data_IF_203220146480
#
_entry.id   IF_203220146480
#
_cell.length_a   1.000
_cell.length_b   1.000
_cell.length_c   1.000
_cell.angle_alpha   90.00
_cell.angle_beta   90.00
_cell.angle_gamma   90.00
#
_symmetry.space_group_name_H-M   'P 1'
#
loop_
_entity.id
_entity.type
_entity.pdbx_description
1 polymer ?
#
# COMPACT_ATOMS: atom_id res chain seq x y z
N UNK A 1 75.02 -34.55 19.76
CA UNK A 1 73.85 -34.07 20.28
C UNK A 1 73.03 -33.00 19.22
N UNK A 2 72.40 -33.58 18.60
CA UNK A 2 72.14 -33.26 16.89
C UNK A 2 70.22 -32.45 17.45
N UNK A 3 70.49 -30.53 17.44
CA UNK A 3 69.60 -29.89 17.18
C UNK A 3 68.93 -30.04 16.27
N UNK A 4 67.62 -30.54 15.52
CA UNK A 4 66.61 -30.48 14.33
C UNK A 4 65.91 -29.31 14.69
N UNK A 5 66.09 -28.33 13.60
CA UNK A 5 65.20 -27.28 13.41
C UNK A 5 64.05 -27.57 12.00
N UNK A 6 62.58 -27.93 12.42
CA UNK A 6 61.66 -27.65 11.41
C UNK A 6 61.04 -26.70 10.79
N UNK A 7 61.21 -26.15 10.17
CA UNK A 7 60.79 -25.10 9.47
C UNK A 7 59.22 -25.29 9.04
N UNK A 8 58.83 -24.78 9.54
CA UNK A 8 57.01 -24.67 9.69
C UNK A 8 56.98 -23.46 8.37
N UNK A 9 56.51 -24.23 7.04
CA UNK A 9 56.05 -23.67 5.66
C UNK A 9 54.27 -23.16 5.89
N UNK A 10 54.03 -22.11 6.45
CA UNK A 10 52.79 -21.54 6.45
C UNK A 10 52.59 -20.98 4.98
N UNK A 11 51.85 -21.73 4.30
CA UNK A 11 50.91 -21.46 2.69
C UNK A 11 49.89 -21.00 2.81
N UNK A 12 49.98 -20.23 2.88
CA UNK A 12 49.13 -18.26 2.71
C UNK A 12 48.42 -18.67 1.35
N UNK A 13 47.18 -19.25 1.97
CA UNK A 13 45.92 -19.42 0.77
C UNK A 13 45.32 -18.65 0.64
N UNK A 14 45.55 -17.56 -0.41
CA UNK A 14 44.28 -15.93 -0.36
C UNK A 14 43.47 -16.59 -0.91
N UNK A 15 42.35 -16.93 0.35
CA UNK A 15 40.86 -17.83 0.09
C UNK A 15 40.69 -16.56 -0.75
N UNK A 16 40.43 -16.14 -2.47
CA UNK A 16 39.40 -15.02 -3.26
C UNK A 16 37.87 -15.36 -2.79
N UNK A 17 37.57 -14.24 -1.70
CA UNK A 17 36.57 -14.02 -1.28
C UNK A 17 35.19 -14.11 -2.94
N UNK A 18 34.31 -14.69 -2.97
CA UNK A 18 33.25 -14.26 -4.00
C UNK A 18 33.02 -13.43 -4.15
N UNK A 19 33.26 -12.68 -4.96
CA UNK A 19 32.44 -11.32 -5.65
C UNK A 19 31.57 -11.48 -5.25
N UNK A 20 31.00 -9.86 -4.58
CA UNK A 20 29.91 -9.55 -4.09
C UNK A 20 28.51 -9.67 -5.29
N UNK A 21 27.38 -10.78 -4.83
CA UNK A 21 26.48 -10.70 -6.31
C UNK A 21 26.31 -8.97 -6.16
N UNK A 22 26.24 -8.64 -7.62
CA UNK A 22 25.37 -7.34 -8.34
C UNK A 22 24.18 -6.65 -7.21
N UNK A 23 23.56 -7.73 -5.99
CA UNK A 23 22.39 -7.14 -4.84
C UNK A 23 23.13 -6.93 -3.63
N UNK A 24 24.54 -7.14 -3.44
CA UNK A 24 25.28 -6.64 -2.39
C UNK A 24 25.83 -5.86 -2.37
N UNK A 25 26.02 -4.84 -4.06
CA UNK A 25 26.89 -3.84 -3.80
C UNK A 25 26.18 -2.39 -3.36
N UNK A 26 24.69 -2.65 -3.21
CA UNK A 26 23.40 -1.81 -3.25
C UNK A 26 23.32 -2.00 -1.87
N UNK A 27 23.40 -0.48 -0.80
CA UNK A 27 22.51 -0.55 0.08
C UNK A 27 21.00 -0.37 0.03
N UNK A 28 20.36 -1.00 0.13
CA UNK A 28 18.69 -0.55 -0.37
C UNK A 28 18.48 0.82 0.61
N UNK A 29 17.77 1.86 -0.03
CA UNK A 29 16.82 2.38 0.69
C UNK A 29 15.52 2.03 1.66
N UNK A 30 15.33 2.48 2.40
CA UNK A 30 14.09 2.27 3.63
C UNK A 30 12.19 1.56 2.49
N UNK A 31 12.34 0.84 2.24
CA UNK A 31 11.36 0.40 1.81
C UNK A 31 10.25 1.33 2.10
N UNK A 32 9.79 1.91 2.88
CA UNK A 32 9.31 3.39 3.25
C UNK A 32 9.26 4.12 2.13
N UNK A 33 10.31 4.88 1.80
CA UNK A 33 10.77 5.32 0.24
C UNK A 33 9.87 4.70 -1.11
N UNK A 34 9.63 4.07 -1.24
CA UNK A 34 8.98 3.69 -2.24
C UNK A 34 7.29 3.94 -2.27
N UNK A 35 6.84 4.58 -1.13
CA UNK A 35 5.80 5.10 -0.49
C UNK A 35 4.65 4.12 -0.94
N UNK A 36 2.97 3.89 -1.07
CA UNK A 36 2.22 2.60 -1.37
C UNK A 36 2.73 1.78 -2.51
N UNK A 37 3.89 1.60 -2.87
CA UNK A 37 4.68 1.02 -3.35
C UNK A 37 5.86 -0.01 -2.98
N UNK A 38 5.79 0.57 -1.45
CA UNK A 38 6.44 -0.59 -0.46
C UNK A 38 5.71 -1.96 -0.23
N UNK A 39 6.38 -2.78 -0.12
CA UNK A 39 6.07 -4.25 0.25
C UNK A 39 5.16 -4.51 1.64
N UNK A 40 4.23 -5.34 1.45
CA UNK A 40 3.65 -5.60 2.94
C UNK A 40 4.79 -6.00 4.06
N UNK A 41 4.99 -5.41 5.20
CA UNK A 41 6.16 -5.77 6.18
C UNK A 41 5.11 -7.13 7.06
N UNK A 42 5.36 -8.32 6.42
CA UNK A 42 5.22 -9.22 7.35
C UNK A 42 5.78 -9.85 8.64
N UNK A 43 7.01 -8.76 9.12
CA UNK A 43 7.93 -8.91 10.14
C UNK A 43 7.54 -8.01 11.49
N UNK A 44 6.54 -7.27 10.73
CA UNK A 44 6.20 -5.96 12.02
C UNK A 44 4.62 -6.75 12.25
N UNK A 45 4.06 -7.85 11.73
CA UNK A 45 2.84 -8.49 11.99
C UNK A 45 2.61 -9.03 13.95
N UNK A 46 1.82 -8.07 14.43
CA UNK A 46 1.49 -8.60 15.65
C UNK A 46 0.65 -9.61 16.17
N UNK A 47 0.76 -10.47 17.48
CA UNK A 47 0.22 -10.81 17.97
C UNK A 47 -0.98 -10.24 18.00
N UNK A 48 -2.47 -11.49 17.91
CA UNK A 48 -3.51 -10.92 18.56
C UNK A 48 -3.67 -10.32 19.93
N UNK A 49 -4.18 -9.61 20.01
CA UNK A 49 -4.57 -8.49 21.42
C UNK A 49 -6.15 -8.38 22.16
N UNK A 50 -6.29 -9.88 22.37
CA UNK A 50 -7.97 -9.52 23.05
C UNK A 50 -7.64 -10.34 24.26
N UNK A 51 -8.65 -9.90 25.18
CA UNK A 51 -9.24 -10.64 26.32
C UNK A 51 -9.67 -12.28 26.13
N UNK A 52 -9.37 -12.93 27.09
CA UNK A 52 -9.58 -14.47 26.74
C UNK A 52 -11.02 -14.81 27.35
N UNK A 53 -11.91 -13.48 27.81
CA UNK A 53 -13.23 -13.75 27.57
C UNK A 53 -14.11 -13.58 26.43
N UNK A 54 -13.01 -13.08 25.55
CA UNK A 54 -13.91 -12.55 24.20
C UNK A 54 -13.30 -13.72 23.40
N UNK A 55 -14.60 -14.12 22.56
CA UNK A 55 -14.25 -15.27 21.53
C UNK A 55 -14.64 -14.69 20.02
N UNK A 56 -13.11 -14.61 19.41
CA UNK A 56 -14.04 -14.04 17.85
C UNK A 56 -14.88 -14.53 17.16
N UNK A 57 -15.85 -14.68 16.13
CA UNK A 57 -16.38 -15.08 15.36
C UNK A 57 -16.54 -14.64 14.07
N UNK A 58 -16.59 -13.44 13.66
CA UNK A 58 -16.89 -12.52 12.64
C UNK A 58 -15.81 -11.50 12.39
N UNK A 59 -15.33 -11.62 10.93
CA UNK A 59 -14.12 -10.36 10.50
C UNK A 59 -15.25 -10.18 9.27
N UNK A 60 -15.17 -7.95 9.30
CA UNK A 60 -15.24 -7.62 8.37
C UNK A 60 -13.69 -7.31 7.99
N UNK A 61 -13.55 -7.60 6.18
CA UNK A 61 -11.86 -7.63 6.38
C UNK A 61 -11.93 -6.18 4.56
N UNK A 62 -11.10 -5.34 4.90
CA UNK A 62 -11.00 -4.19 3.68
C UNK A 62 -9.42 -4.40 3.25
N UNK A 63 -9.06 -4.91 2.08
CA UNK A 63 -8.11 -5.18 1.65
C UNK A 63 -7.88 -4.45 0.07
N UNK A 64 -6.21 -3.73 0.06
CA UNK A 64 -5.56 -3.78 -1.36
C UNK A 64 -5.07 -4.60 -1.49
N UNK A 65 -4.97 -4.50 -3.29
CA UNK A 65 -4.50 -5.58 -4.05
C UNK A 65 -2.80 -5.79 -3.77
N UNK A 66 -2.03 -6.90 -3.72
CA UNK A 66 -1.07 -7.37 -3.56
C UNK A 66 -0.08 -7.01 -4.77
N UNK A 67 1.35 -6.90 -4.25
CA UNK A 67 2.40 -6.85 -5.47
C UNK A 67 2.13 -6.41 -7.07
N UNK A 68 2.14 -5.76 -7.53
CA UNK A 68 2.23 -5.81 -8.84
C UNK A 68 3.47 -5.36 -10.14
N UNK A 69 2.87 -5.68 -11.01
CA UNK A 69 3.79 -4.95 -12.46
C UNK A 69 3.51 -3.30 -12.26
N UNK A 70 4.21 -2.34 -13.27
CA UNK A 70 4.26 -1.29 -13.77
C UNK A 70 2.70 -1.02 -13.94
N UNK A 71 1.62 -0.30 -13.66
CA UNK A 71 0.12 -0.12 -14.34
C UNK A 71 -0.04 0.30 -16.01
N UNK A 72 1.28 0.43 -16.59
CA UNK A 72 0.96 1.22 -17.81
C UNK A 72 2.68 1.15 -18.37
N UNK A 73 2.77 0.74 -19.38
CA UNK A 73 4.05 1.24 -20.44
C UNK A 73 4.53 2.71 -20.46
N UNK A 74 3.70 3.51 -20.37
CA UNK A 74 3.75 5.15 -20.33
C UNK A 74 5.16 5.45 -19.16
N UNK A 75 5.05 4.44 -18.32
CA UNK A 75 5.89 5.15 -16.91
C UNK A 75 7.32 5.05 -17.96
N UNK A 76 7.48 4.16 -18.58
CA UNK A 76 8.98 3.81 -18.83
C UNK A 76 9.10 4.36 -19.94
N UNK A 77 8.57 4.53 -20.97
CA UNK A 77 8.19 5.61 -22.67
C UNK A 77 8.28 6.94 -22.02
N UNK A 78 7.81 7.68 -20.72
CA UNK A 78 7.92 8.90 -20.22
C UNK A 78 9.43 9.13 -20.26
N UNK A 79 10.02 7.93 -19.61
CA UNK A 79 12.07 8.24 -19.29
C UNK A 79 12.16 7.99 -20.64
N UNK A 80 12.35 7.03 -21.44
CA UNK A 80 12.93 6.88 -22.72
C UNK A 80 12.79 8.10 -23.47
N UNK A 81 11.54 8.52 -24.30
CA UNK A 81 11.86 9.70 -24.68
C UNK A 81 12.58 10.75 -24.50
N UNK A 82 12.74 11.00 -23.35
CA UNK A 82 13.88 12.13 -22.97
C UNK A 82 15.00 11.45 -23.34
N UNK A 83 15.49 10.44 -22.66
CA UNK A 83 16.85 9.91 -22.92
C UNK A 83 17.12 9.67 -23.97
N UNK A 84 16.43 9.13 -25.37
CA UNK A 84 16.88 9.05 -26.34
C UNK A 84 16.50 10.71 -27.63
N UNK A 85 15.77 11.45 -27.23
CA UNK A 85 16.06 12.63 -27.26
C UNK A 85 17.01 13.24 -27.27
N UNK A 86 18.09 12.89 -25.74
CA UNK A 86 19.39 14.02 -25.38
C UNK A 86 20.84 12.63 -26.48
N UNK A 87 19.95 11.53 -26.81
CA UNK A 87 21.18 10.74 -27.41
C UNK A 87 20.94 11.01 -28.51
N UNK A 88 20.41 11.83 -29.22
CA UNK A 88 20.02 12.11 -30.84
C UNK A 88 20.73 13.58 -30.76
N UNK A 89 20.68 14.10 -29.47
CA UNK A 89 21.40 15.52 -29.51
C UNK A 89 23.30 15.04 -29.58
N UNK A 90 23.34 14.16 -28.55
CA UNK A 90 24.62 13.91 -28.76
C UNK A 90 25.18 14.33 -26.80
N UNK A 91 24.20 14.56 -26.21
CA UNK A 91 24.20 15.02 -24.91
C UNK A 91 24.04 13.55 -23.43
N UNK A 92 23.46 12.41 -24.16
CA UNK A 92 23.42 11.31 -23.16
C UNK A 92 24.35 10.93 -22.46
N UNK A 93 24.97 10.60 -21.01
CA UNK A 93 25.74 10.68 -20.32
C UNK A 93 25.70 9.13 -20.68
N UNK A 94 27.15 8.31 -20.28
CA UNK A 94 27.23 7.25 -19.65
C UNK A 94 25.92 6.53 -18.76
N UNK A 95 25.58 7.00 -17.80
CA UNK A 95 24.58 6.70 -16.49
C UNK A 95 23.31 6.82 -17.42
N UNK A 96 22.87 7.88 -18.78
CA UNK A 96 21.57 7.68 -19.48
C UNK A 96 22.18 6.30 -20.21
N UNK A 97 22.89 6.17 -20.97
CA UNK A 97 22.69 4.79 -21.49
C UNK A 97 22.11 3.36 -20.55
N UNK A 98 23.01 3.47 -19.38
CA UNK A 98 22.75 2.05 -18.10
C UNK A 98 21.34 2.70 -17.75
N UNK A 99 20.74 3.49 -18.15
CA UNK A 99 19.32 3.96 -17.68
C UNK A 99 18.26 3.46 -18.35
N UNK A 100 18.74 3.69 -20.14
CA UNK A 100 17.84 3.21 -21.36
C UNK A 100 18.09 1.27 -20.79
N UNK A 101 19.15 1.09 -20.71
CA UNK A 101 19.36 -0.62 -20.58
C UNK A 101 18.47 -1.08 -19.25
N UNK A 102 18.04 -0.07 -18.18
CA UNK A 102 16.90 -0.25 -17.20
C UNK A 102 15.70 -0.76 -17.74
N UNK A 103 15.40 0.99 -18.55
CA UNK A 103 14.32 0.46 -18.57
C UNK A 103 13.34 -0.49 -19.56
N UNK A 104 14.54 -0.97 -20.66
CA UNK A 104 14.30 -2.20 -21.68
C UNK A 104 14.00 -3.66 -20.53
N UNK A 105 15.01 -3.41 -19.86
CA UNK A 105 14.82 -5.04 -18.90
C UNK A 105 13.08 -4.47 -18.13
N UNK A 106 12.79 -3.30 -17.40
CA UNK A 106 11.02 -3.35 -17.09
C UNK A 106 10.63 -3.66 -18.25
N UNK A 107 10.72 -2.68 -19.43
CA UNK A 107 9.87 -3.62 -20.54
C UNK A 107 10.06 -5.14 -20.89
N UNK A 108 10.81 -5.71 -20.75
CA UNK A 108 11.06 -6.99 -21.28
C UNK A 108 10.39 -7.64 -19.54
N UNK A 109 10.23 -7.79 -18.89
CA UNK A 109 9.87 -7.92 -17.21
C UNK A 109 8.76 -7.77 -17.22
N UNK A 110 7.78 -6.61 -17.67
CA UNK A 110 6.40 -6.77 -17.70
C UNK A 110 5.78 -7.16 -19.20
N UNK A 111 6.28 -7.26 -20.06
CA UNK A 111 5.58 -7.94 -21.32
C UNK A 111 4.50 -8.31 -21.38
N UNK A 112 2.92 -8.02 -21.75
CA UNK A 112 1.62 -8.78 -21.21
C UNK A 112 1.47 -8.71 -19.85
N UNK A 113 2.30 -8.19 -18.89
CA UNK A 113 1.68 -7.86 -17.59
C UNK A 113 1.44 -6.54 -17.09
N UNK A 114 1.18 -5.32 -18.11
CA UNK A 114 1.03 -4.21 -17.18
C UNK A 114 -0.04 -4.47 -16.19
N UNK A 115 0.04 -3.61 -15.37
CA UNK A 115 -0.57 -3.41 -14.27
C UNK A 115 -1.51 -4.73 -13.59
N UNK A 116 -0.95 -6.22 -13.82
CA UNK A 116 -0.49 -7.70 -13.66
C UNK A 116 -0.35 -7.73 -12.07
N UNK A 117 -1.11 -8.52 -11.39
CA UNK A 117 -0.70 -8.82 -10.19
C UNK A 117 0.77 -9.53 -10.35
N UNK A 118 1.98 -9.37 -9.35
CA UNK A 118 2.94 -10.03 -9.56
C UNK A 118 2.93 -11.55 -8.85
N UNK A 119 4.17 -12.51 -8.83
CA UNK A 119 4.25 -13.34 -7.70
C UNK A 119 4.54 -13.25 -7.06
N UNK A 120 5.07 -12.14 -6.11
CA UNK A 120 5.12 -11.61 -5.02
C UNK A 120 4.19 -11.22 -4.56
N UNK A 121 3.09 -10.73 -5.00
CA UNK A 121 1.49 -10.12 -4.75
C UNK A 121 0.99 -11.25 -4.45
N UNK A 122 0.66 -12.60 -5.05
CA UNK A 122 0.50 -13.62 -4.99
C UNK A 122 0.74 -14.46 -3.51
N UNK A 123 2.06 -14.71 -3.71
CA UNK A 123 2.46 -14.79 -2.00
C UNK A 123 1.95 -14.38 -0.96
N UNK A 124 2.09 -12.68 -1.03
CA UNK A 124 1.24 -11.56 -0.34
C UNK A 124 0.21 -12.48 0.40
N UNK A 125 -0.90 -12.65 -0.81
CA UNK A 125 -2.34 -13.01 -0.50
C UNK A 125 -2.16 -14.14 0.47
N UNK A 126 -1.68 -15.51 -0.26
CA UNK A 126 -1.47 -16.49 0.16
C UNK A 126 -1.58 -16.63 1.27
N UNK A 127 0.10 -16.04 2.05
CA UNK A 127 0.51 -15.63 3.18
C UNK A 127 -0.70 -14.95 4.14
N UNK A 128 -1.08 -13.58 3.54
CA UNK A 128 -2.64 -13.32 4.30
C UNK A 128 -3.81 -14.25 4.85
N UNK A 129 -4.27 -14.47 3.66
CA UNK A 129 -4.99 -15.82 4.08
C UNK A 129 -4.74 -16.87 5.45
N UNK A 130 -4.01 -17.39 5.35
CA UNK A 130 -3.09 -18.14 6.18
C UNK A 130 -2.84 -18.36 7.53
N UNK A 131 -2.09 -16.80 7.81
CA UNK A 131 -1.85 -15.95 9.04
C UNK A 131 -3.71 -15.85 9.21
N UNK A 132 -4.49 -15.44 8.78
CA UNK A 132 -5.98 -14.89 9.17
C UNK A 132 -6.51 -16.45 9.51
N UNK A 133 -6.42 -17.23 9.71
CA UNK A 133 -6.67 -18.56 10.15
C UNK A 133 -5.94 -19.16 10.78
N UNK A 134 -5.22 -19.06 11.15
CA UNK A 134 -3.83 -19.29 12.09
C UNK A 134 -4.33 -18.60 13.34
N UNK A 135 -4.40 -17.18 13.30
CA UNK A 135 -4.80 -16.09 14.24
C UNK A 135 -6.18 -16.08 14.88
N UNK A 136 -7.09 -16.53 13.56
CA UNK A 136 -8.44 -16.25 14.75
C UNK A 136 -9.43 -17.69 13.75
N UNK A 137 -8.88 -19.00 14.23
CA UNK A 137 -9.07 -20.18 13.85
C UNK A 137 -11.10 -20.55 14.36
N UNK A 138 -11.13 -19.95 15.17
CA UNK A 138 -12.34 -19.68 15.63
C UNK A 138 -13.68 -18.81 14.75
N UNK A 139 -13.35 -18.46 13.74
CA UNK A 139 -14.32 -17.64 12.70
C UNK A 139 -14.66 -18.48 11.70
N UNK A 140 -13.77 -19.43 11.63
CA UNK A 140 -13.69 -20.68 10.76
C UNK A 140 -14.18 -21.80 10.68
N UNK A 141 -15.54 -22.00 11.45
CA UNK A 141 -15.87 -23.37 12.15
C UNK A 141 -16.18 -23.83 10.33
N UNK A 142 -16.43 -25.28 10.57
CA UNK A 142 -16.66 -26.42 9.57
C UNK A 142 -18.41 -25.88 8.98
N UNK A 143 -19.24 -25.42 9.91
CA UNK A 143 -20.48 -25.15 9.85
C UNK A 143 -21.02 -23.73 9.73
N UNK A 144 -20.19 -22.72 9.79
CA UNK A 144 -19.99 -21.68 9.53
C UNK A 144 -20.52 -20.67 8.52
N UNK A 145 -20.68 -19.31 8.30
CA UNK A 145 -21.07 -18.84 7.03
C UNK A 145 -20.09 -18.59 5.76
N UNK A 146 -18.56 -19.39 6.24
CA UNK A 146 -17.40 -19.19 5.40
C UNK A 146 -16.83 -17.87 5.11
N UNK A 147 -16.57 -17.74 3.96
CA UNK A 147 -15.30 -16.64 3.44
C UNK A 147 -16.11 -16.27 2.08
N UNK A 148 -16.74 -14.69 2.52
CA UNK A 148 -16.62 -13.93 1.50
C UNK A 148 -16.06 -12.61 1.13
N UNK A 149 -15.80 -12.84 -0.73
CA UNK A 149 -15.21 -11.81 -1.36
C UNK A 149 -16.04 -10.94 -2.05
N UNK A 150 -15.73 -9.72 -1.99
CA UNK A 150 -16.43 -8.59 -3.44
C UNK A 150 -14.95 -7.85 -3.64
N UNK A 151 -14.60 -7.73 -5.21
CA UNK A 151 -13.69 -6.79 -5.74
C UNK A 151 -14.19 -6.29 -6.85
N UNK A 152 -13.29 -5.15 -7.13
CA UNK A 152 -13.54 -4.75 -8.53
C UNK A 152 -12.81 -5.28 -9.50
N UNK A 153 -13.65 -4.54 -10.78
CA UNK A 153 -13.29 -5.66 -12.08
C UNK A 153 -11.92 -5.95 -12.67
N UNK A 154 -11.00 -5.21 -11.69
CA UNK A 154 -9.28 -5.29 -11.97
C UNK A 154 -9.00 -6.24 -11.72
N UNK A 155 -8.52 -6.68 -12.82
CA UNK A 155 -7.71 -8.67 -12.84
C UNK A 155 -6.93 -8.70 -11.56
N UNK A 156 -5.84 -7.30 -11.28
CA UNK A 156 -5.36 -8.08 -10.32
C UNK A 156 -5.94 -7.93 -8.75
N UNK A 157 -6.86 -7.30 -8.56
CA UNK A 157 -7.49 -7.37 -7.41
C UNK A 157 -8.78 -8.55 -7.13
N UNK A 158 -8.97 -9.24 -8.35
CA UNK A 158 -9.56 -10.15 -8.58
C UNK A 158 -8.90 -11.40 -8.40
N UNK A 159 -7.47 -11.40 -8.96
CA UNK A 159 -6.59 -12.58 -8.50
C UNK A 159 -6.19 -12.62 -6.96
N UNK A 160 -5.85 -11.21 -6.42
CA UNK A 160 -5.67 -10.93 -4.86
C UNK A 160 -6.71 -11.37 -4.22
N UNK A 161 -7.99 -11.23 -4.41
CA UNK A 161 -9.34 -12.31 -3.55
C UNK A 161 -9.15 -13.33 -3.86
N UNK A 162 -8.83 -13.90 -4.81
CA UNK A 162 -8.79 -15.31 -5.23
C UNK A 162 -7.78 -16.04 -4.24
N UNK A 163 -6.69 -15.25 -4.29
CA UNK A 163 -5.30 -16.17 -4.39
C UNK A 163 -5.72 -15.82 -2.19
N UNK A 164 -6.14 -14.84 -1.46
CA UNK A 164 -6.75 -15.30 -0.09
C UNK A 164 -7.38 -15.54 0.27
N UNK A 165 -8.66 -16.24 -0.23
CA UNK A 165 -10.00 -16.86 -0.36
C UNK A 165 -9.21 -18.55 -0.37
N UNK A 166 -8.38 -18.68 -1.88
CA UNK A 166 -8.02 -20.17 -2.03
C UNK A 166 -7.26 -20.85 -0.81
N UNK A 167 -6.21 -19.65 0.19
CA UNK A 167 -5.26 -19.92 0.78
C UNK A 167 -6.17 -20.44 2.19
N UNK A 168 -7.16 -19.42 2.43
CA UNK A 168 -8.23 -20.23 3.84
C UNK A 168 -9.06 -21.52 3.56
N UNK A 169 -10.01 -21.44 2.48
CA UNK A 169 -10.09 -22.47 2.10
C UNK A 169 -9.30 -23.91 1.71
N UNK A 170 -8.22 -23.93 1.54
CA UNK A 170 -7.02 -25.16 1.49
C UNK A 170 -6.76 -24.97 2.70
N UNK A 171 -7.02 -24.56 4.04
CA UNK A 171 -6.67 -24.30 5.49
C UNK A 171 -7.81 -25.28 6.03
N UNK A 172 -8.69 -25.20 5.78
CA UNK A 172 -10.21 -25.76 6.04
C UNK A 172 -11.17 -26.50 5.14
N UNK A 173 -11.30 -27.85 5.54
CA UNK A 173 -12.05 -28.60 4.73
C UNK A 173 -13.44 -28.71 4.39
N UNK A 174 -14.23 -28.20 3.37
CA UNK A 174 -15.36 -27.97 3.29
C UNK A 174 -16.11 -26.54 3.62
N UNK A 175 -15.21 -25.57 4.13
CA UNK A 175 -15.30 -24.33 4.37
C UNK A 175 -16.12 -23.10 2.60
N UNK A 176 -17.58 -22.94 3.08
CA UNK A 176 -18.15 -22.44 2.24
C UNK A 176 -17.12 -21.05 1.80
N UNK A 177 -16.97 -21.42 0.91
CA UNK A 177 -16.47 -19.81 -0.15
C UNK A 177 -17.29 -19.21 -1.29
N UNK A 178 -17.35 -17.84 -1.39
CA UNK A 178 -17.85 -16.93 -2.18
C UNK A 178 -17.07 -15.80 -2.73
N UNK A 179 -16.76 -15.88 -4.23
CA UNK A 179 -15.38 -14.90 -4.70
C UNK A 179 -16.64 -14.43 -6.10
N UNK A 180 -16.99 -12.72 -5.82
CA UNK A 180 -17.45 -12.05 -6.66
C UNK A 180 -16.48 -10.81 -6.89
N UNK A 181 -17.10 -10.41 -8.37
CA UNK A 181 -16.34 -9.24 -8.71
C UNK A 181 -17.17 -8.68 -9.72
N UNK A 182 -16.35 -7.19 -10.06
CA UNK A 182 -17.43 -6.33 -10.98
C UNK A 182 -17.93 -5.32 -11.04
N UNK A 183 -18.33 -4.26 -11.85
CA UNK A 183 -18.98 -2.99 -11.85
C UNK A 183 -19.95 -2.72 -11.01
N UNK A 184 -20.47 -4.18 -10.38
CA UNK A 184 -21.66 -3.70 -9.34
C UNK A 184 -21.26 -3.44 -7.80
N UNK A 185 -19.99 -3.36 -7.94
CA UNK A 185 -19.01 -3.73 -6.68
C UNK A 185 -18.12 -2.43 -6.45
N UNK A 186 -18.59 -1.38 -7.66
CA UNK A 186 -17.62 -0.03 -7.80
C UNK A 186 -17.79 0.73 -6.85
N UNK A 187 -19.43 1.10 -5.89
CA UNK A 187 -19.54 1.47 -4.95
C UNK A 187 -18.87 1.52 -3.74
N UNK A 188 -18.24 0.24 -3.63
CA UNK A 188 -17.05 -0.42 -2.43
C UNK A 188 -15.92 -0.23 -2.53
N UNK A 189 -15.46 -0.07 -4.13
CA UNK A 189 -14.25 -0.61 -3.99
C UNK A 189 -13.48 0.70 -5.07
N UNK A 190 -14.83 1.12 -6.25
CA UNK A 190 -14.22 2.48 -6.67
C UNK A 190 -14.46 4.12 -6.76
N UNK A 191 -15.43 3.83 -5.84
CA UNK A 191 -16.23 5.29 -5.41
C UNK A 191 -15.07 6.53 -5.50
N UNK A 192 -14.04 6.51 -5.94
CA UNK A 192 -12.89 7.86 -5.86
C UNK A 192 -13.39 8.10 -7.83
N UNK A 193 -13.94 7.22 -8.46
CA UNK A 193 -14.55 7.53 -9.93
C UNK A 193 -15.81 7.44 -10.40
N UNK A 194 -16.72 6.98 -9.31
CA UNK A 194 -18.12 6.96 -9.48
C UNK A 194 -18.93 7.85 -8.71
N UNK A 195 -18.66 8.51 -7.57
CA UNK A 195 -18.70 9.52 -6.88
C UNK A 195 -18.51 10.96 -6.94
N UNK A 196 -19.34 11.72 -8.43
CA UNK A 196 -18.81 12.53 -9.39
C UNK A 196 -18.17 14.06 -8.65
N UNK A 197 -18.40 14.13 -6.75
CA UNK A 197 -18.07 15.41 -6.37
C UNK A 197 -16.67 15.07 -6.28
N UNK A 198 -16.64 13.37 -5.71
CA UNK A 198 -14.84 13.43 -5.03
C UNK A 198 -13.88 13.14 -6.51
N UNK A 199 -14.72 12.45 -7.69
CA UNK A 199 -14.00 12.42 -8.81
C UNK A 199 -13.51 14.10 -9.35
N UNK A 200 -14.34 14.96 -9.26
CA UNK A 200 -14.13 16.49 -9.69
C UNK A 200 -13.21 16.58 -8.85
N UNK A 201 -13.05 16.64 -7.55
CA UNK A 201 -12.17 17.27 -6.50
C UNK A 201 -10.65 16.27 -7.01
N UNK A 202 -10.47 15.04 -7.26
CA UNK A 202 -9.12 14.66 -7.58
C UNK A 202 -8.64 14.94 -8.98
N UNK A 203 -9.61 15.52 -10.03
CA UNK A 203 -9.33 15.66 -11.13
C UNK A 203 -8.75 17.50 -10.94
N UNK A 204 -9.66 18.14 -10.59
CA UNK A 204 -9.52 19.34 -10.73
C UNK A 204 -9.93 20.24 -9.40
N UNK A 205 -9.16 19.79 -8.24
CA UNK A 205 -9.44 20.65 -6.67
C UNK A 205 -8.01 21.04 -6.63
N UNK A 206 -8.46 22.35 -6.06
CA UNK A 206 -7.26 23.44 -5.58
C UNK A 206 -5.97 23.13 -4.63
N UNK A 207 -6.22 21.68 -3.95
CA UNK A 207 -4.69 21.05 -4.23
C UNK A 207 -3.98 20.90 -5.04
N UNK A 208 -4.13 21.55 -6.29
CA UNK A 208 -2.98 21.22 -7.27
C UNK A 208 -2.19 22.46 -7.77
N UNK A 209 -2.62 23.28 -7.26
CA UNK A 209 -1.70 24.28 -6.97
C UNK A 209 -0.71 24.96 -5.75
N UNK A 210 -1.41 23.91 -5.05
CA UNK A 210 -0.42 23.87 -3.78
C UNK A 210 0.78 22.70 -4.02
N UNK A 211 0.12 21.47 -4.55
CA UNK A 211 0.70 20.59 -5.17
C UNK A 211 1.97 20.88 -6.15
N UNK A 212 1.59 21.95 -7.02
CA UNK A 212 2.30 22.42 -7.95
C UNK A 212 3.98 23.69 -7.36
N UNK A 213 3.21 24.12 -6.54
CA UNK A 213 4.75 24.89 -5.48
C UNK A 213 5.04 23.81 -5.10
N UNK A 214 4.57 22.77 -4.03
CA UNK A 214 5.77 22.06 -3.15
C UNK A 214 6.20 21.06 -4.34
N UNK A 215 6.17 20.36 -5.52
CA UNK A 215 7.06 19.97 -6.40
C UNK A 215 7.72 20.60 -7.02
N UNK A 216 7.67 21.90 -7.42
CA UNK A 216 8.51 22.86 -8.12
C UNK A 216 9.98 22.92 -6.97
N UNK A 217 10.09 23.17 -6.04
CA UNK A 217 10.70 23.05 -5.13
C UNK A 217 11.52 22.94 -4.16
N UNK A 218 10.52 21.05 -4.21
CA UNK A 218 11.33 19.32 -3.40
C UNK A 218 12.01 18.75 -4.52
N UNK A 219 10.90 18.56 -5.66
CA UNK A 219 11.72 17.70 -6.79
C UNK A 219 13.20 18.15 -7.56
N UNK A 220 14.35 16.75 -7.02
CA UNK A 220 15.34 17.24 -7.53
C UNK A 220 15.72 17.37 -9.23
N UNK A 221 16.42 17.81 -9.50
CA UNK A 221 16.74 18.59 -11.05
C UNK A 221 17.95 17.59 -11.11
N UNK A 222 19.01 17.46 -10.14
CA UNK A 222 20.46 16.27 -10.49
C UNK A 222 20.59 14.76 -10.92
N UNK A 223 19.37 14.55 -10.33
CA UNK A 223 19.25 12.65 -11.28
C UNK A 223 19.21 13.00 -12.49
N UNK A 224 17.97 14.04 -12.97
CA UNK A 224 17.74 14.01 -14.58
C UNK A 224 19.28 14.40 -15.31
N UNK A 225 19.81 15.36 -14.69
CA UNK A 225 21.06 16.05 -15.00
C UNK A 225 22.49 15.17 -15.44
N UNK A 226 22.00 14.29 -14.32
CA UNK A 226 22.99 12.91 -14.53
C UNK A 226 22.98 11.73 -15.64
N UNK A 227 21.99 12.09 -16.23
CA UNK A 227 21.47 10.63 -17.29
C UNK A 227 21.86 12.02 -18.54
N UNK A 228 21.34 13.05 -19.20
CA UNK A 228 20.92 13.66 -19.93
C UNK A 228 22.08 14.87 -20.23
N UNK A 229 23.18 15.12 -19.46
CA UNK A 229 24.24 16.22 -19.52
C UNK A 229 23.75 17.60 -19.02
N UNK A 230 24.63 18.19 -18.63
CA UNK A 230 24.85 19.77 -18.35
C UNK A 230 24.03 20.20 -19.66
N UNK A 231 24.42 20.27 -20.74
CA UNK A 231 24.36 20.53 -22.13
C UNK A 231 23.04 19.64 -22.85
N UNK A 232 22.37 19.35 -22.22
CA UNK A 232 20.81 18.82 -22.54
C UNK A 232 19.67 19.94 -23.67
N UNK A 233 19.75 20.40 -22.83
CA UNK A 233 19.17 22.30 -23.16
C UNK A 233 17.61 21.81 -22.62
N UNK A 234 17.29 21.15 -21.50
CA UNK A 234 16.18 21.25 -20.65
C UNK A 234 16.01 21.78 -19.84
N UNK A 235 15.07 22.39 -19.35
CA UNK A 235 14.62 23.87 -18.63
C UNK A 235 14.85 22.57 -17.24
N UNK A 236 14.85 23.51 -15.98
CA UNK A 236 14.98 22.72 -15.02
C UNK A 236 13.03 22.26 -14.02
N UNK A 237 12.28 22.66 -14.70
CA UNK A 237 11.03 21.78 -14.86
C UNK A 237 11.01 20.67 -15.46
N UNK A 238 11.61 20.47 -16.68
CA UNK A 238 11.88 19.35 -17.70
C UNK A 238 12.46 17.80 -16.57
N UNK A 239 13.72 18.61 -16.37
CA UNK A 239 14.67 18.32 -15.47
C UNK A 239 13.80 17.15 -14.32
N UNK A 240 13.42 18.34 -13.22
CA UNK A 240 12.54 17.87 -12.52
C UNK A 240 11.70 16.89 -12.35
N UNK A 241 10.41 16.80 -13.47
CA UNK A 241 9.77 15.98 -14.24
C UNK A 241 10.30 14.30 -14.53
N UNK A 242 11.53 14.37 -15.03
CA UNK A 242 12.39 13.30 -15.50
C UNK A 242 13.27 12.43 -14.17
N UNK A 243 13.20 13.00 -13.24
CA UNK A 243 13.58 13.30 -12.40
C UNK A 243 12.79 12.44 -11.12
N UNK A 244 11.14 13.05 -11.50
CA UNK A 244 10.31 12.39 -11.04
C UNK A 244 9.66 11.04 -11.81
N UNK A 245 9.49 10.69 -13.03
CA UNK A 245 9.23 9.86 -13.69
C UNK A 245 10.04 8.71 -13.49
N UNK A 246 11.42 8.87 -13.30
CA UNK A 246 12.53 7.82 -12.89
C UNK A 246 12.28 7.28 -11.78
N UNK A 247 11.72 7.99 -10.68
CA UNK A 247 11.00 7.69 -9.24
C UNK A 247 10.27 6.67 -9.54
N UNK A 248 9.26 7.22 -10.28
CA UNK A 248 7.84 6.21 -10.46
C UNK A 248 8.24 4.60 -11.06
N UNK A 249 9.23 4.47 -12.05
CA UNK A 249 9.71 3.20 -12.19
C UNK A 249 10.72 2.67 -11.00
N UNK A 250 11.66 3.40 -10.48
CA UNK A 250 12.45 2.54 -9.57
C UNK A 250 11.63 2.42 -8.30
N UNK A 251 10.52 2.46 -8.06
CA UNK A 251 9.75 2.97 -6.51
C UNK A 251 9.05 0.89 -6.61
N UNK A 252 8.54 0.71 -8.02
CA UNK A 252 8.36 -0.68 -8.53
C UNK A 252 8.91 -1.72 -8.91
N UNK A 253 10.36 -1.59 -8.56
CA UNK A 253 11.13 -2.67 -9.01
C UNK A 253 11.27 -3.70 -8.47
N UNK A 254 11.26 -3.50 -6.57
CA UNK A 254 10.89 -4.84 -5.66
C UNK A 254 9.66 -5.13 -6.48
N UNK A 255 8.42 -4.88 -6.34
CA UNK A 255 7.32 -5.40 -6.67
C UNK A 255 7.26 -6.59 -7.90
N UNK A 256 8.38 -6.25 -8.87
CA UNK A 256 8.59 -6.86 -9.93
C UNK A 256 9.75 -8.14 -9.50
N UNK A 257 10.23 -8.24 -8.86
CA UNK A 257 11.09 -8.84 -8.26
C UNK A 257 12.57 -8.72 -9.08
N UNK A 258 12.24 -7.22 -9.74
CA UNK A 258 13.77 -6.83 -10.09
C UNK A 258 14.74 -6.47 -9.37
N UNK A 259 15.83 -6.18 -9.63
CA UNK A 259 17.08 -5.21 -8.96
C UNK A 259 16.60 -4.18 -8.59
N UNK A 260 16.79 -3.89 -7.00
CA UNK A 260 16.95 -1.92 -7.10
C UNK A 260 17.64 -1.31 -6.88
N UNK A 261 18.23 -1.07 -7.72
CA UNK A 261 19.62 -0.13 -7.37
C UNK A 261 19.64 1.16 -7.36
N UNK A 262 18.38 1.87 -6.49
CA UNK A 262 17.86 2.99 -6.16
C UNK A 262 19.31 4.18 -6.22
N UNK A 263 20.36 3.91 -5.39
CA UNK A 263 21.12 4.27 -4.79
C UNK A 263 22.19 4.74 -5.97
N UNK A 264 21.94 4.36 -7.12
CA UNK A 264 22.77 4.61 -8.06
C UNK A 264 22.36 5.38 -9.61
N UNK A 265 20.87 5.86 -8.99
CA UNK A 265 20.30 7.07 -9.81
C UNK A 265 20.31 8.15 -8.88
N UNK A 266 19.67 7.90 -7.46
CA UNK A 266 18.99 9.01 -6.50
C UNK A 266 19.68 8.88 -5.19
N UNK A 267 20.44 9.86 -4.93
CA UNK A 267 20.76 9.91 -3.33
C UNK A 267 19.55 9.75 -2.35
N UNK A 268 19.79 8.80 -1.46
CA UNK A 268 18.42 8.77 -0.40
C UNK A 268 17.61 9.96 -0.44
N UNK A 269 18.66 11.29 -0.01
CA UNK A 269 17.43 12.35 0.22
C UNK A 269 16.71 12.75 -1.24
N UNK A 270 17.24 12.49 -2.39
CA UNK A 270 16.24 12.83 -3.60
C UNK A 270 15.24 11.88 -4.00
N UNK A 271 15.72 10.75 -3.29
CA UNK A 271 14.41 9.24 -3.37
C UNK A 271 13.14 9.97 -2.07
N UNK A 272 13.61 10.22 -1.07
CA UNK A 272 12.95 11.07 -0.29
C UNK A 272 12.26 11.85 -0.51
N UNK A 273 12.35 13.18 -1.27
CA UNK A 273 11.97 14.24 -1.72
C UNK A 273 11.02 13.89 -3.14
N UNK A 274 10.91 12.60 -4.15
CA UNK A 274 10.38 12.40 -4.75
C UNK A 274 9.26 11.85 -3.84
N UNK A 275 9.53 11.20 -3.23
CA UNK A 275 8.44 10.08 -2.39
C UNK A 275 7.87 10.90 -1.58
N UNK A 276 8.20 12.38 -0.67
CA UNK A 276 7.36 13.46 -0.14
C UNK A 276 6.04 13.51 -1.12
N UNK A 277 6.67 14.38 -2.33
CA UNK A 277 5.68 14.65 -3.66
C UNK A 277 4.74 14.04 -4.16
N UNK A 278 5.23 12.17 -3.74
CA UNK A 278 3.74 11.16 -3.99
C UNK A 278 2.88 11.39 -2.95
N UNK A 279 3.36 11.51 -1.68
CA UNK A 279 2.62 10.99 -0.52
C UNK A 279 1.88 12.64 -0.33
N UNK A 280 2.61 13.67 -0.09
CA UNK A 280 1.37 15.07 -0.81
C UNK A 280 0.39 14.58 -1.94
N UNK A 281 0.43 14.37 -2.73
CA UNK A 281 -0.26 14.09 -3.72
C UNK A 281 -1.89 13.14 -3.13
N UNK A 282 -0.96 12.00 -2.59
CA UNK A 282 -2.31 10.86 -2.55
C UNK A 282 -2.82 11.86 -1.02
N UNK A 283 -2.35 12.19 -0.67
CA UNK A 283 -3.42 12.67 0.96
C UNK A 283 -3.70 13.43 0.50
N UNK A 284 -3.96 15.11 -0.67
CA UNK A 284 -4.74 15.54 -1.19
C UNK A 284 -6.14 14.65 -1.78
N UNK A 285 -5.20 14.16 -2.74
CA UNK A 285 -6.48 13.01 -3.18
C UNK A 285 -7.16 11.68 -2.55
N UNK A 286 -7.19 11.51 -0.93
CA UNK A 286 -7.49 10.07 -0.72
C UNK A 286 -7.46 10.60 0.21
N UNK A 287 -7.52 11.56 1.06
CA UNK A 287 -7.54 11.56 2.16
C UNK A 287 -8.38 12.61 3.26
N UNK A 288 -8.68 12.79 4.23
CA UNK A 288 -8.99 13.87 4.97
C UNK A 288 -8.04 15.43 5.00
N UNK A 289 -7.97 16.32 4.27
CA UNK A 289 -7.41 17.41 4.71
C UNK A 289 -8.16 18.89 4.77
N UNK A 290 -7.20 19.49 5.32
CA UNK A 290 -7.88 20.84 5.80
C UNK A 290 -8.33 21.77 4.43
N UNK A 291 -8.09 21.27 3.28
CA UNK A 291 -8.79 21.74 1.86
C UNK A 291 -10.27 20.78 1.71
N UNK A 292 -10.02 19.73 1.98
CA UNK A 292 -11.26 18.92 1.61
C UNK A 292 -12.00 17.80 2.85
N UNK A 293 -13.13 17.59 2.93
CA UNK A 293 -13.71 16.45 3.14
C UNK A 293 -13.93 15.65 2.27
N UNK A 294 -14.04 16.02 1.00
CA UNK A 294 -14.68 14.75 -0.43
C UNK A 294 -14.11 13.30 -0.36
N UNK A 295 -12.57 13.48 0.00
CA UNK A 295 -12.25 11.79 -0.36
C UNK A 295 -13.21 11.00 0.75
N UNK A 296 -13.10 11.35 2.10
CA UNK A 296 -13.30 10.74 3.24
C UNK A 296 -14.71 10.64 3.05
N UNK A 297 -15.77 11.61 2.48
CA UNK A 297 -17.09 11.81 2.42
C UNK A 297 -17.29 10.69 1.57
N UNK A 298 -16.53 10.48 0.20
CA UNK A 298 -17.00 9.65 -0.74
C UNK A 298 -16.83 8.14 -0.35
N UNK A 299 -16.29 7.88 0.60
CA UNK A 299 -16.09 6.21 1.24
C UNK A 299 -17.54 5.96 1.60
N UNK A 300 -18.53 6.64 2.41
CA UNK A 300 -19.75 6.43 2.95
C UNK A 300 -20.49 5.17 2.75
N UNK A 301 -20.46 4.36 1.36
CA UNK A 301 -21.38 3.38 1.33
C UNK A 301 -19.96 2.29 1.99
N UNK A 302 -18.79 2.44 1.90
CA UNK A 302 -18.32 0.98 2.82
C UNK A 302 -18.66 1.60 3.96
N UNK A 303 -18.54 2.49 4.91
CA UNK A 303 -19.10 2.76 6.17
C UNK A 303 -20.41 2.18 6.44
N UNK A 304 -21.37 2.52 5.64
CA UNK A 304 -22.85 2.13 5.72
C UNK A 304 -22.96 0.47 5.46
N UNK A 305 -21.92 -0.33 4.53
CA UNK A 305 -21.86 -1.52 4.51
C UNK A 305 -21.50 -2.17 5.76
N UNK A 306 -20.51 -1.82 6.56
CA UNK A 306 -19.97 -2.24 8.04
C UNK A 306 -21.20 -1.78 8.48
N UNK A 307 -21.72 -0.82 9.11
CA UNK A 307 -22.55 0.17 10.21
C UNK A 307 -24.01 -1.76 9.86
N UNK A 308 -24.10 -1.98 8.48
CA UNK A 308 -25.29 -2.74 8.15
C UNK A 308 -24.55 -4.60 8.46
N UNK A 309 -23.73 -4.74 8.84
CA UNK A 309 -23.40 -5.75 9.07
C UNK A 309 -22.83 -5.94 10.53
N UNK A 310 -22.47 -5.23 11.65
CA UNK A 310 -22.87 -5.05 12.85
C UNK A 310 -24.07 -4.99 13.10
N UNK A 311 -25.26 -4.69 12.49
CA UNK A 311 -27.13 -4.42 12.92
C UNK A 311 -26.91 -5.80 12.62
N UNK A 312 -26.67 -6.72 11.45
CA UNK A 312 -26.93 -8.35 11.52
C UNK A 312 -26.21 -9.10 12.24
N UNK A 313 -24.94 -8.79 12.80
CA UNK A 313 -24.45 -9.46 13.72
C UNK A 313 -25.20 -9.10 15.41
N UNK A 314 -25.50 -8.72 15.43
CA UNK A 314 -26.56 -7.62 16.63
C UNK A 314 -27.46 -8.88 16.58
N UNK A 315 -28.09 -8.86 15.35
CA UNK A 315 -29.54 -9.57 15.25
C UNK A 315 -29.69 -10.62 15.04
N UNK A 316 -28.56 -11.50 15.11
CA UNK A 316 -28.35 -12.74 14.65
C UNK A 316 -28.71 -13.19 13.08
N UNK A 317 -28.49 -12.42 12.02
CA UNK A 317 -29.15 -12.66 10.71
C UNK A 317 -27.62 -12.91 9.96
N UNK A 318 -26.58 -12.34 10.66
CA UNK A 318 -24.98 -12.81 9.71
C UNK A 318 -24.49 -13.49 11.54
N UNK A 319 -23.51 -14.49 11.07
CA UNK A 319 -22.78 -15.82 11.47
C UNK A 319 -21.44 -15.99 11.38
N UNK A 320 -20.75 -16.86 12.55
CA UNK A 320 -19.41 -16.82 11.93
C UNK A 320 -18.90 -16.58 10.30
N UNK A 321 -17.62 -16.32 9.90
CA UNK A 321 -17.10 -16.27 9.10
C UNK A 321 -16.58 -14.80 8.75
N UNK A 322 -16.14 -14.67 7.36
CA UNK A 322 -15.37 -13.51 6.50
C UNK A 322 -16.17 -12.47 5.39
N UNK A 323 -16.12 -11.35 5.62
CA UNK A 323 -16.61 -10.72 4.33
C UNK A 323 -15.53 -9.79 4.34
N UNK A 324 -14.81 -9.74 2.88
CA UNK A 324 -13.97 -8.87 2.39
C UNK A 324 -14.39 -8.20 1.35
N UNK A 325 -13.89 -7.07 1.49
CA UNK A 325 -13.88 -5.89 0.18
C UNK A 325 -12.81 -5.79 -0.15
N UNK A 326 -12.19 -5.64 -1.68
CA UNK A 326 -10.81 -6.13 -2.12
C UNK A 326 -11.01 -4.86 -2.94
N UNK A 327 -10.07 -4.19 -2.76
CA UNK A 327 -9.85 -2.70 -3.45
C UNK A 327 -8.39 -2.48 -4.00
N UNK A 328 -7.96 -1.03 -3.24
CA UNK A 328 -6.90 -0.33 -4.11
C UNK A 328 -6.33 0.65 -2.88
N UNK A 329 -5.07 0.98 -2.90
CA UNK A 329 -4.95 2.07 -1.70
C UNK A 329 -5.71 3.43 -2.11
N UNK A 330 -6.34 3.82 -3.25
CA UNK A 330 -7.46 4.73 -3.55
C UNK A 330 -8.90 4.34 -2.96
N UNK A 331 -9.30 3.14 -2.30
CA UNK A 331 -10.16 2.86 -1.71
C UNK A 331 -10.08 2.53 -0.27
N UNK A 332 -8.81 2.41 -0.36
CA UNK A 332 -8.59 2.38 1.70
C UNK A 332 -8.31 3.51 2.61
N UNK A 333 -7.52 4.34 1.44
CA UNK A 333 -7.03 6.18 2.03
C UNK A 333 -8.57 6.35 2.60
N UNK A 334 -9.57 6.77 1.78
CA UNK A 334 -10.45 7.19 2.04
C UNK A 334 -11.23 6.65 3.31
N UNK A 335 -11.93 5.63 3.38
CA UNK A 335 -11.93 4.84 4.18
C UNK A 335 -11.48 5.02 5.75
N UNK A 336 -10.15 4.69 6.04
CA UNK A 336 -9.45 4.96 6.96
C UNK A 336 -9.67 6.48 7.55
N UNK A 337 -9.65 7.25 6.28
CA UNK A 337 -9.42 8.58 6.92
C UNK A 337 -10.95 8.74 7.72
N UNK A 338 -12.50 8.47 6.99
CA UNK A 338 -13.39 8.38 7.43
C UNK A 338 -13.70 7.56 8.66
N UNK A 339 -13.47 7.10 8.71
CA UNK A 339 -13.40 5.92 10.10
C UNK A 339 -12.82 6.29 11.21
N UNK A 340 -11.49 7.04 10.84
CA UNK A 340 -10.67 7.38 11.39
C UNK A 340 -9.36 6.49 12.04
N UNK A 341 -9.53 5.95 11.24
CA UNK A 341 -7.98 4.92 11.24
C UNK A 341 -6.94 5.75 12.03
N UNK A 342 -5.98 5.67 12.85
CA UNK A 342 -4.73 5.46 13.70
C UNK A 342 -3.79 6.17 12.52
N UNK A 343 -3.41 7.15 12.32
CA UNK A 343 -2.25 7.75 11.50
C UNK A 343 -3.06 8.29 9.88
N UNK A 344 -4.31 8.03 9.67
CA UNK A 344 -5.19 8.54 8.40
C UNK A 344 -5.66 9.81 8.46
N UNK A 345 -5.81 10.61 9.29
CA UNK A 345 -6.49 12.17 9.86
C UNK A 345 -5.45 13.03 10.32
N UNK A 346 -4.57 13.07 9.75
CA UNK A 346 -3.56 14.44 9.56
C UNK A 346 -4.36 15.66 9.20
N UNK A 347 -3.87 16.61 10.10
CA UNK A 347 -4.31 18.00 10.03
C UNK A 347 -2.92 18.60 10.11
N UNK A 348 -1.77 18.62 8.75
CA UNK A 348 -0.70 19.35 9.45
C UNK A 348 -0.64 20.96 9.29
N UNK A 349 0.29 21.82 9.91
CA UNK A 349 0.36 22.78 9.75
C UNK A 349 1.30 23.48 8.53
N UNK A 350 2.06 22.61 8.31
CA UNK A 350 3.22 22.58 6.84
C UNK A 350 2.82 21.21 6.30
N UNK A 351 2.74 20.79 4.89
CA UNK A 351 3.41 20.23 3.85
C UNK A 351 4.78 19.60 4.19
N UNK A 352 5.46 20.24 4.54
CA UNK A 352 6.82 19.90 4.46
C UNK A 352 7.55 18.63 5.21
N UNK A 353 6.67 18.43 5.85
CA UNK A 353 6.94 17.54 7.26
C UNK A 353 5.68 16.54 7.25
N UNK A 354 4.55 16.52 6.27
CA UNK A 354 3.48 15.88 6.38
C UNK A 354 3.29 14.45 6.67
N UNK A 355 5.22 13.91 6.05
CA UNK A 355 5.27 12.28 6.65
C UNK A 355 5.36 11.58 7.06
N UNK A 356 5.78 12.72 8.55
CA UNK A 356 6.09 12.68 10.08
C UNK A 356 4.70 12.11 10.39
N UNK A 357 3.90 12.77 10.13
CA UNK A 357 1.82 12.97 10.77
C UNK A 357 0.94 11.58 9.90
N UNK A 358 1.34 11.60 8.25
CA UNK A 358 0.97 11.04 7.58
C UNK A 358 1.35 10.09 6.23
N UNK A 359 1.45 8.83 5.54
CA UNK A 359 2.56 8.57 5.18
C UNK A 359 1.59 7.16 4.41
N UNK A 360 1.58 7.48 3.06
CA UNK A 360 1.10 6.38 2.25
C UNK A 360 1.93 5.21 2.64
N UNK A 361 2.75 4.96 2.63
CA UNK A 361 3.93 3.70 2.91
C UNK A 361 2.92 3.03 4.12
N UNK A 362 2.90 3.75 5.39
CA UNK A 362 2.65 3.35 6.28
C UNK A 362 0.96 2.55 6.01
N UNK A 363 0.11 3.20 5.73
CA UNK A 363 -0.95 3.13 5.78
C UNK A 363 -1.38 2.04 4.60
N UNK A 364 -0.87 2.21 3.26
CA UNK A 364 -1.37 1.39 2.28
C UNK A 364 -0.08 0.90 1.39
N UNK A 365 1.01 -0.54 2.16
CA UNK A 365 1.99 -0.72 1.73
C UNK A 365 0.93 -1.57 0.31
N UNK A 366 1.83 -2.28 -0.42
CA UNK A 366 0.71 -3.27 -1.51
C UNK A 366 0.78 -4.49 -0.65
N UNK A 367 -0.64 -4.85 -0.46
CA UNK A 367 -1.93 -6.09 0.44
C UNK A 367 -2.12 -5.42 1.30
N UNK A 368 -2.30 -3.94 2.13
CA UNK A 368 -2.31 -3.59 2.64
C UNK A 368 -3.63 -3.91 3.25
N UNK A 369 -4.31 -4.09 4.47
CA UNK A 369 -5.66 -4.49 5.05
C UNK A 369 -5.75 -3.90 5.97
N UNK A 370 -7.24 -3.78 6.55
CA UNK A 370 -7.67 -2.95 7.46
C UNK A 370 -9.04 -4.63 7.85
N UNK A 371 -8.49 -5.32 9.23
CA UNK A 371 -9.45 -6.24 9.93
C UNK A 371 -10.25 -5.56 11.15
N UNK A 372 -11.31 -5.82 11.05
CA UNK A 372 -12.21 -5.39 12.03
C UNK A 372 -12.91 -6.88 12.88
N UNK A 373 -12.24 -7.31 13.92
CA UNK A 373 -12.66 -8.71 14.26
C UNK A 373 -14.13 -8.56 15.21
N UNK A 374 -14.89 -9.42 15.08
CA UNK A 374 -16.14 -8.91 16.27
C UNK A 374 -15.85 -10.27 17.09
N UNK A 375 -15.69 -10.09 18.43
CA UNK A 375 -16.00 -10.80 19.44
C UNK A 375 -17.04 -10.99 20.40
N UNK A 376 -17.08 -12.08 20.72
CA UNK A 376 -18.41 -12.45 21.90
C UNK A 376 -18.06 -12.67 23.08
N UNK A 377 -18.61 -11.82 24.01
CA UNK A 377 -18.22 -11.99 25.49
C UNK A 377 -18.87 -13.11 26.16
N UNK A 378 -19.12 -13.89 26.99
CA UNK A 378 -20.12 -14.52 28.23
C UNK A 378 -21.57 -13.85 28.15
N UNK A 379 -21.83 -12.82 28.47
CA UNK A 379 -23.27 -11.72 28.23
C UNK A 379 -23.63 -12.32 27.06
N UNK A 380 -22.75 -12.22 26.17
CA UNK A 380 -23.50 -11.81 24.68
C UNK A 380 -23.51 -11.04 23.72
N UNK A 381 -22.71 -10.08 24.40
CA UNK A 381 -22.55 -8.47 24.20
C UNK A 381 -21.08 -8.93 23.37
N UNK A 382 -21.26 -8.29 21.75
CA UNK A 382 -19.92 -8.35 21.20
C UNK A 382 -19.94 -6.99 21.30
N UNK A 383 -18.28 -7.23 21.27
CA UNK A 383 -17.11 -6.12 20.67
C UNK A 383 -16.40 -6.38 19.41
N UNK A 384 -16.00 -5.20 19.07
CA UNK A 384 -14.90 -4.94 17.83
C UNK A 384 -13.44 -4.15 18.38
N UNK A 385 -12.71 -5.06 17.43
CA UNK A 385 -11.07 -5.14 17.70
C UNK A 385 -10.77 -4.96 16.25
N UNK A 386 -9.97 -3.75 16.30
CA UNK A 386 -9.21 -3.70 14.93
C UNK A 386 -7.59 -3.77 14.45
N UNK A 387 -7.79 -4.30 13.31
CA UNK A 387 -5.82 -4.51 12.86
C UNK A 387 -5.55 -4.00 11.58
N UNK A 388 -4.60 -2.92 11.23
CA UNK A 388 -4.11 -2.20 10.65
C UNK A 388 -2.51 -2.88 9.72
N UNK A 389 -2.95 -3.27 8.56
CA UNK A 389 -1.43 -3.89 8.01
C UNK A 389 -1.02 -5.36 9.50
N UNK A 390 -1.56 -6.24 10.04
CA UNK A 390 -1.52 -6.94 11.04
C UNK A 390 -1.19 -6.33 12.42
N UNK A 391 -0.93 -4.95 12.57
CA UNK A 391 -0.94 -4.51 14.11
C UNK A 391 -2.18 -4.04 14.84
N UNK A 392 -1.97 -4.14 15.93
CA UNK A 392 -3.65 -4.04 17.13
C UNK A 392 -3.50 -2.56 16.88
N UNK A 393 -4.72 -2.14 16.44
CA UNK A 393 -5.00 -0.36 16.26
C UNK A 393 -6.58 0.07 17.35
N UNK A 394 -6.09 0.91 18.30
CA UNK A 394 -7.64 1.29 18.47
C UNK A 394 -8.69 1.77 17.62
N UNK A 395 -9.97 0.83 18.09
CA UNK A 395 -10.79 1.13 17.12
C UNK A 395 -11.71 2.32 16.88
N UNK A 396 -11.55 3.28 17.76
CA UNK A 396 -11.65 4.54 18.08
C UNK A 396 -10.32 5.84 18.35
N UNK A 397 -10.97 6.92 19.10
CA UNK A 397 -9.58 7.90 19.08
C UNK A 397 -9.16 7.39 20.81
N UNK A 398 -9.63 6.78 21.49
CA UNK A 398 -9.16 6.10 22.51
C UNK A 398 -8.05 5.38 22.83
N UNK A 399 -6.72 5.79 22.97
CA UNK A 399 -5.47 5.16 22.38
C UNK A 399 -5.27 3.43 23.17
N UNK A 400 -6.13 3.97 24.37
CA UNK A 400 -5.95 2.75 25.52
C UNK A 400 -6.82 1.56 25.39
N UNK A 401 -7.58 1.85 24.46
CA UNK A 401 -9.30 0.74 24.29
C UNK A 401 -8.60 -0.02 23.09
N UNK A 402 -8.09 -1.36 23.13
CA UNK A 402 -8.47 -1.76 22.09
C UNK A 402 -9.51 -2.76 21.61
N UNK A 403 -10.21 -2.91 22.32
CA UNK A 403 -11.66 -3.33 21.94
C UNK A 403 -12.91 -2.40 22.54
N UNK A 404 -14.04 -2.18 21.56
CA UNK A 404 -15.05 -1.33 22.25
C UNK A 404 -16.40 -2.04 21.51
N UNK A 405 -17.03 -1.72 22.60
CA UNK A 405 -18.88 -2.75 22.09
C UNK A 405 -19.43 -2.12 20.38
N UNK A 406 -19.83 -2.72 19.76
CA UNK A 406 -20.71 -2.50 18.41
C UNK A 406 -21.38 -0.81 18.59
N UNK A 407 -22.25 -1.25 19.40
CA UNK A 407 -22.95 0.49 19.88
C UNK A 407 -21.99 1.92 19.68
N UNK A 408 -21.05 1.54 20.91
CA UNK A 408 -20.11 2.42 21.10
C UNK A 408 -18.99 2.73 19.40
N UNK A 409 -18.88 1.83 18.93
CA UNK A 409 -18.00 1.68 17.54
C UNK A 409 -19.21 2.57 16.42
N UNK A 410 -20.20 2.38 16.36
CA UNK A 410 -20.98 2.75 15.51
C UNK A 410 -21.30 4.17 15.65
N UNK A 411 -21.65 4.21 17.08
CA UNK A 411 -21.93 5.55 16.90
C UNK A 411 -20.84 6.26 17.17
N UNK A 412 -19.44 6.34 17.52
CA UNK A 412 -18.08 7.00 16.90
C UNK A 412 -17.63 7.34 15.44
N UNK A 413 -18.66 6.36 14.46
CA UNK A 413 -18.80 6.96 12.93
C UNK A 413 -19.57 7.36 12.88
N UNK A 414 -20.68 7.14 13.15
CA UNK A 414 -21.62 8.15 13.00
C UNK A 414 -21.53 9.49 12.95
N UNK A 415 -20.90 9.97 14.06
CA UNK A 415 -20.23 11.04 14.70
C UNK A 415 -19.21 11.68 13.63
N UNK A 416 -18.47 10.89 13.37
CA UNK A 416 -17.29 11.31 12.60
C UNK A 416 -18.37 11.74 11.12
N UNK A 417 -18.94 10.94 10.71
CA UNK A 417 -19.60 10.80 9.44
C UNK A 417 -20.52 12.62 9.33
N UNK A 418 -21.09 12.34 10.11
CA UNK A 418 -21.77 13.85 10.85
C UNK A 418 -21.07 15.09 10.74
N UNK A 419 -19.91 15.32 11.18
CA UNK A 419 -18.48 16.07 11.64
C UNK A 419 -18.22 16.60 10.55
N UNK A 420 -18.18 15.58 9.29
CA UNK A 420 -17.47 15.99 8.11
C UNK A 420 -18.65 16.23 6.76
N UNK A 421 -19.63 15.69 7.09
CA UNK A 421 -20.49 16.16 5.94
C UNK A 421 -21.43 18.03 5.94
N UNK A 422 -21.08 18.14 5.21
CA UNK A 422 -21.20 20.07 4.72
C UNK A 422 -22.59 20.15 4.83
N UNK A 423 -23.86 19.35 4.80
CA UNK A 423 -25.47 19.58 4.96
C UNK A 423 -25.99 19.04 6.33
N UNK A 424 -25.07 18.12 7.20
CA UNK A 424 -25.13 18.33 8.66
C UNK A 424 -25.67 19.82 9.70
N UNK A 425 -25.21 20.21 9.33
CA UNK A 425 -24.97 22.04 9.65
C UNK A 425 -26.57 23.19 9.86
N UNK A 426 -27.35 22.34 8.97
CA UNK A 426 -28.16 22.63 8.46
C UNK A 426 -29.96 22.28 8.96
#
# INVERSE_FOLDING_TARGET
MKATISALVISLMATLAPGRSEAERYTPLPARLDGSMSLYDFDSVEPRVLPDSLHPFYISYIARHGARYLTSENKVNSVEKVLLEAQRRGSLTRKGKDCLALMERVRRATAGQWGMLSEIGKQQELRLGREMVRMFPEVFPESGSGVKGESSYVPRVIETMDQFIIAIADTIDGLPTSANSGRAYDHLTRFFTTVPSYDKWRKTGDWKDVYKDFSARTLPVRPAEALVGKNSGLSDKELRSLSYDLYKVLQGLRAMSLPAPTTEWMTPEEYAACWHATNLEKYFQYSLSPLSTEPAMGASEVMFRLINEQIALQNGTLTDGLSGIFGHAETLLPVFALLGVPGSTALPLDYDHLYEEWSDARLTPLAANLAIIYSRAPSGRIYASMRLNGRNVPPTDDPGRLSVTIPELRTYWLNRYLQLSPSALF
#
